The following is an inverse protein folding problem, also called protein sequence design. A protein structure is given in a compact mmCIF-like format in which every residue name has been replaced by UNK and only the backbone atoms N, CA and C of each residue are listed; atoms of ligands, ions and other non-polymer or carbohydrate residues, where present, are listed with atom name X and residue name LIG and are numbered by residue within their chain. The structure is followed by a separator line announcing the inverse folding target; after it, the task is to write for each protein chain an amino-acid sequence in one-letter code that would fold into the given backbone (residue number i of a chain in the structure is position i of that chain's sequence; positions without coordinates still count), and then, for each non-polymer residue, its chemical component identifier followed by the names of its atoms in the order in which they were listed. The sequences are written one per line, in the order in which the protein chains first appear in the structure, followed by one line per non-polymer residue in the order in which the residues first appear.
data_IF_407353425612
#
_entry.id   IF_407353425612
#
_cell.length_a   1.000
_cell.length_b   1.000
_cell.length_c   1.000
_cell.angle_alpha   90.00
_cell.angle_beta   90.00
_cell.angle_gamma   90.00
#
_symmetry.space_group_name_H-M   'P 1'
#
loop_
_entity.id
_entity.type
_entity.pdbx_description
1 polymer ?
#
# COMPACT_ATOMS: atom_id res chain seq x y z
N UNK A 1 31.53 27.52 55.59
CA UNK A 1 31.18 26.01 56.14
C UNK A 1 31.68 25.17 54.66
N UNK A 2 32.77 25.06 54.23
CA UNK A 2 33.78 23.84 54.71
C UNK A 2 33.50 22.80 53.94
N UNK A 3 33.70 21.76 53.16
CA UNK A 3 34.45 20.79 53.40
C UNK A 3 34.62 20.33 51.60
N UNK A 4 36.08 20.28 51.47
CA UNK A 4 37.00 19.97 50.35
C UNK A 4 36.26 18.26 50.24
N UNK A 5 35.92 18.17 48.87
CA UNK A 5 35.94 16.55 48.62
C UNK A 5 37.04 15.99 47.86
N UNK A 6 37.76 15.65 49.34
CA UNK A 6 38.66 13.83 48.74
C UNK A 6 38.28 13.02 47.45
N UNK A 7 38.93 12.85 46.59
CA UNK A 7 39.32 11.69 46.06
C UNK A 7 39.21 10.62 46.42
N UNK A 8 38.19 9.59 46.68
CA UNK A 8 38.29 8.31 46.81
C UNK A 8 38.83 7.51 46.19
N UNK A 9 40.23 6.90 46.06
CA UNK A 9 40.50 5.29 45.58
C UNK A 9 40.39 4.24 45.73
N UNK A 10 38.95 3.57 44.84
CA UNK A 10 38.54 2.81 44.92
C UNK A 10 39.37 1.44 45.30
N UNK A 11 39.62 1.46 46.67
CA UNK A 11 40.74 -0.11 47.03
C UNK A 11 39.59 -1.47 46.64
N UNK A 12 40.12 -2.42 45.27
CA UNK A 12 39.77 -3.34 45.21
C UNK A 12 39.93 -4.29 46.21
N UNK A 13 39.18 -5.16 46.95
CA UNK A 13 40.03 -6.41 47.90
C UNK A 13 39.66 -7.10 46.50
N UNK A 14 41.00 -7.84 46.18
CA UNK A 14 40.61 -9.33 46.09
C UNK A 14 41.37 -10.22 46.54
N UNK A 15 41.14 -11.18 47.94
CA UNK A 15 41.34 -12.00 48.30
C UNK A 15 41.95 -13.02 47.64
N UNK A 16 42.76 -13.24 47.73
CA UNK A 16 44.26 -14.18 47.61
C UNK A 16 44.30 -15.08 48.85
N UNK A 17 44.25 -16.40 48.72
CA UNK A 17 44.35 -17.24 49.68
C UNK A 17 45.88 -17.57 50.36
N UNK A 18 46.03 -17.62 51.70
CA UNK A 18 47.15 -17.35 52.70
C UNK A 18 47.19 -19.07 51.71
N UNK A 19 48.57 -19.70 51.34
CA UNK A 19 48.99 -20.63 51.63
C UNK A 19 50.48 -20.37 51.87
N UNK A 20 50.91 -20.47 53.62
CA UNK A 20 52.28 -19.94 54.51
C UNK A 20 52.88 -21.69 53.94
N UNK A 21 54.23 -21.28 53.18
CA UNK A 21 54.98 -22.14 53.31
C UNK A 21 56.16 -21.35 52.95
N UNK A 22 57.06 -20.95 54.18
CA UNK A 22 57.94 -21.87 54.75
C UNK A 22 59.50 -20.82 54.27
N UNK A 23 60.53 -20.63 55.01
CA UNK A 23 61.75 -20.03 54.21
C UNK A 23 62.17 -18.47 54.56
N UNK A 24 61.91 -17.43 55.01
CA UNK A 24 62.42 -16.29 54.78
C UNK A 24 64.41 -16.36 55.12
N UNK A 25 64.30 -16.96 53.47
CA UNK A 25 66.07 -16.88 53.26
C UNK A 25 66.27 -15.49 52.69
N UNK A 26 67.22 -14.57 53.40
CA UNK A 26 67.39 -13.20 53.03
C UNK A 26 67.94 -13.02 52.04
N UNK A 27 66.74 -12.41 51.03
CA UNK A 27 67.34 -11.41 49.83
C UNK A 27 68.29 -10.37 50.06
N UNK A 28 69.44 -10.20 49.81
CA UNK A 28 69.88 -8.76 50.15
C UNK A 28 68.94 -7.13 50.29
N UNK A 29 68.58 -6.92 50.83
CA UNK A 29 67.99 -5.72 50.82
C UNK A 29 68.58 -5.08 49.45
N UNK A 30 68.40 -4.86 48.40
CA UNK A 30 68.42 -4.27 47.30
C UNK A 30 68.06 -3.03 47.75
N UNK A 31 68.54 -1.76 47.31
CA UNK A 31 68.15 -0.52 47.57
C UNK A 31 66.62 -0.15 47.13
N UNK A 32 65.99 0.24 47.50
CA UNK A 32 64.48 0.38 46.85
C UNK A 32 64.67 1.27 45.61
N UNK A 33 65.69 2.35 46.09
CA UNK A 33 65.98 3.68 45.66
C UNK A 33 66.79 2.67 43.82
N UNK A 34 67.74 1.65 44.41
CA UNK A 34 68.27 1.31 43.19
C UNK A 34 67.31 0.17 42.00
N UNK A 35 66.81 -0.17 42.48
CA UNK A 35 65.56 -1.23 41.87
C UNK A 35 64.42 -0.03 41.19
N UNK A 36 64.29 0.91 41.88
CA UNK A 36 62.97 2.27 41.10
C UNK A 36 64.10 3.00 39.36
N UNK A 37 65.35 3.02 40.15
CA UNK A 37 66.15 3.31 39.06
C UNK A 37 66.70 2.83 37.97
N UNK A 38 66.36 1.44 38.21
CA UNK A 38 66.75 -0.05 37.58
C UNK A 38 65.54 -0.08 36.48
N UNK A 39 64.56 0.45 36.79
CA UNK A 39 63.22 0.20 36.22
C UNK A 39 63.14 1.42 34.88
N UNK A 40 63.28 0.80 33.27
CA UNK A 40 62.94 1.23 32.34
C UNK A 40 61.66 2.66 32.50
N UNK A 41 62.23 3.74 31.76
CA UNK A 41 61.22 4.66 31.34
C UNK A 41 60.42 4.84 30.80
N UNK A 42 60.19 3.40 29.65
CA UNK A 42 59.26 3.31 28.81
C UNK A 42 58.92 1.46 29.26
N UNK A 43 57.63 1.84 29.67
CA UNK A 43 57.44 0.05 30.19
C UNK A 43 56.35 -0.71 29.14
N UNK A 44 56.50 -2.03 29.02
CA UNK A 44 55.99 -3.39 28.98
C UNK A 44 54.42 -3.72 29.85
N UNK A 45 53.76 -4.40 29.12
CA UNK A 45 53.15 -5.06 30.36
C UNK A 45 53.98 -6.69 31.17
N UNK A 46 54.91 -6.69 30.74
CA UNK A 46 55.76 -7.98 31.04
C UNK A 46 56.66 -6.97 32.18
N UNK A 47 56.80 -6.11 32.23
CA UNK A 47 57.65 -4.96 33.34
C UNK A 47 56.10 -5.51 34.63
N UNK A 48 55.34 -5.54 34.82
CA UNK A 48 54.32 -5.19 35.84
C UNK A 48 54.58 -5.89 36.88
N UNK A 49 55.22 -7.21 36.96
CA UNK A 49 55.66 -7.95 38.07
C UNK A 49 56.67 -6.86 38.79
N UNK A 50 57.99 -6.42 38.34
CA UNK A 50 58.53 -5.55 38.62
C UNK A 50 58.27 -4.41 39.11
N UNK A 51 57.37 -3.64 38.85
CA UNK A 51 56.71 -2.21 39.31
C UNK A 51 55.91 -2.88 40.29
N UNK A 52 54.94 -3.62 39.98
CA UNK A 52 53.98 -4.40 41.74
C UNK A 52 55.09 -4.48 42.99
N UNK A 53 56.30 -5.46 42.46
CA UNK A 53 57.34 -5.64 43.51
C UNK A 53 57.85 -4.45 44.16
N UNK A 54 58.47 -3.49 43.26
CA UNK A 54 58.72 -2.52 44.09
C UNK A 54 57.75 -1.46 44.21
N UNK A 55 56.61 -1.38 44.37
CA UNK A 55 55.43 -0.93 45.24
C UNK A 55 55.10 -1.48 46.45
N UNK A 56 55.09 -3.03 46.51
CA UNK A 56 54.86 -4.12 47.55
C UNK A 56 56.20 -3.74 48.19
N UNK A 57 57.43 -3.34 47.92
CA UNK A 57 58.37 -3.12 48.89
C UNK A 57 58.61 -1.94 49.80
N UNK A 58 58.49 -0.26 48.55
CA UNK A 58 57.69 0.61 49.22
C UNK A 58 56.93 0.59 50.37
N UNK A 59 55.44 0.04 50.35
CA UNK A 59 54.59 0.04 51.16
C UNK A 59 54.91 -0.67 52.41
N UNK A 60 56.16 -1.27 52.05
CA UNK A 60 56.17 -2.46 53.47
C UNK A 60 57.22 -1.17 54.60
N UNK A 61 57.86 -0.04 53.87
CA UNK A 61 58.93 0.54 54.33
C UNK A 61 57.78 1.28 55.52
N UNK A 62 59.20 1.83 56.59
CA UNK A 62 58.25 2.79 57.60
C UNK A 62 58.58 4.33 57.22
N UNK A 63 57.68 5.28 57.78
CA UNK A 63 57.61 6.28 56.89
C UNK A 63 58.82 7.18 56.82
N UNK A 64 60.00 7.27 57.88
CA UNK A 64 61.08 7.62 58.06
C UNK A 64 62.01 7.11 56.71
N UNK A 65 61.84 5.97 56.51
CA UNK A 65 62.48 5.15 55.12
C UNK A 65 61.78 5.80 53.80
N UNK A 66 60.51 5.77 53.87
CA UNK A 66 59.95 6.00 52.52
C UNK A 66 59.88 7.83 52.40
N UNK A 67 60.25 8.52 53.34
CA UNK A 67 61.10 9.85 53.24
C UNK A 67 62.09 9.58 52.31
N UNK A 68 63.05 8.89 52.70
CA UNK A 68 63.99 8.39 51.60
C UNK A 68 64.43 8.26 50.53
N UNK A 69 63.19 7.53 50.31
CA UNK A 69 62.73 7.44 48.23
C UNK A 69 62.80 8.36 47.87
N UNK A 70 63.90 9.06 47.14
CA UNK A 70 63.73 10.63 46.55
C UNK A 70 63.04 10.71 44.78
N UNK A 71 63.02 9.08 44.15
CA UNK A 71 62.68 8.71 43.51
C UNK A 71 61.18 8.47 43.12
N UNK A 72 60.11 8.02 43.89
CA UNK A 72 59.10 7.41 44.14
C UNK A 72 58.28 8.15 43.10
N UNK A 73 58.29 8.91 42.16
CA UNK A 73 57.84 10.27 41.43
C UNK A 73 57.62 9.09 40.14
N UNK A 74 58.73 8.48 39.97
CA UNK A 74 59.26 7.18 38.99
C UNK A 74 58.44 6.18 38.75
N UNK A 75 58.27 5.63 40.09
CA UNK A 75 57.40 4.42 40.36
C UNK A 75 55.68 5.24 40.10
N UNK A 76 55.28 6.20 40.46
CA UNK A 76 54.04 6.42 40.41
C UNK A 76 53.76 6.84 38.56
N UNK A 77 54.63 7.30 37.99
CA UNK A 77 54.86 7.69 36.64
C UNK A 77 54.08 6.29 36.26
N UNK A 78 55.04 5.45 36.38
CA UNK A 78 55.42 4.24 35.63
C UNK A 78 53.79 3.04 35.60
N UNK A 79 53.30 3.37 37.27
CA UNK A 79 52.43 2.63 37.57
C UNK A 79 51.25 3.24 36.92
N UNK A 80 51.10 4.43 36.58
CA UNK A 80 49.74 5.28 35.78
C UNK A 80 50.20 4.64 34.47
N UNK A 81 51.60 4.41 34.06
CA UNK A 81 51.83 3.88 32.36
C UNK A 81 51.74 2.75 32.38
N UNK A 82 51.71 1.61 33.16
CA UNK A 82 51.06 0.25 33.48
C UNK A 82 49.30 0.58 33.29
N UNK A 83 48.90 0.74 33.94
CA UNK A 83 47.42 1.05 34.20
C UNK A 83 46.87 1.55 32.62
N UNK A 84 47.49 2.13 31.97
CA UNK A 84 47.29 3.12 30.69
C UNK A 84 47.54 1.78 29.78
N UNK A 85 48.65 1.23 29.49
CA UNK A 85 48.85 -0.05 28.89
C UNK A 85 47.77 -1.00 29.18
N UNK A 86 47.39 -1.52 30.38
CA UNK A 86 46.34 -2.23 30.89
C UNK A 86 44.73 -2.11 30.15
N UNK A 87 44.51 -1.01 30.07
CA UNK A 87 43.15 -0.47 29.96
C UNK A 87 43.49 -0.62 28.26
N UNK A 88 44.53 0.12 27.45
CA UNK A 88 44.79 -0.47 25.78
C UNK A 88 44.16 -1.84 25.94
N UNK A 89 45.30 -2.62 26.26
CA UNK A 89 45.08 -4.50 26.17
C UNK A 89 43.38 -4.69 26.16
N UNK A 90 43.17 -4.15 27.25
CA UNK A 90 41.65 -4.56 27.68
C UNK A 90 40.48 -4.33 26.01
N UNK A 91 40.80 -3.02 25.65
CA UNK A 91 40.15 -2.64 24.70
C UNK A 91 40.63 -3.84 23.22
N UNK A 92 41.76 -3.66 23.20
CA UNK A 92 42.59 -4.92 22.44
C UNK A 92 41.91 -6.35 22.19
N UNK A 93 41.71 -6.57 23.51
CA UNK A 93 41.48 -7.92 23.68
C UNK A 93 40.02 -8.20 23.64
N UNK A 94 38.93 -7.05 23.80
CA UNK A 94 37.12 -6.58 23.44
C UNK A 94 37.12 -6.63 22.26
N UNK A 95 38.19 -6.06 21.29
CA UNK A 95 37.68 -6.03 19.62
C UNK A 95 38.27 -7.29 19.03
N UNK A 96 39.17 -8.00 19.37
CA UNK A 96 39.80 -9.18 18.99
C UNK A 96 38.66 -10.41 19.50
N UNK A 97 37.54 -10.35 20.22
CA UNK A 97 36.72 -10.93 20.69
C UNK A 97 35.79 -11.20 19.94
N UNK A 98 35.45 -9.92 19.03
CA UNK A 98 33.91 -9.97 18.66
C UNK A 98 34.34 -10.83 17.76
N UNK A 99 32.85 -11.69 17.38
CA UNK A 99 32.86 -13.08 16.34
C UNK A 99 32.97 -12.31 14.64
N UNK A 100 33.48 -12.88 13.65
CA UNK A 100 34.21 -12.27 12.78
C UNK A 100 32.47 -12.77 11.93
N UNK A 101 31.52 -13.79 12.28
CA UNK A 101 30.03 -13.27 11.85
C UNK A 101 28.93 -12.66 13.08
N UNK A 102 28.87 -11.59 12.56
CA UNK A 102 27.87 -10.67 12.93
C UNK A 102 26.46 -11.10 13.11
N UNK A 103 25.92 -10.78 14.15
CA UNK A 103 24.24 -11.62 14.13
C UNK A 103 23.60 -10.45 15.27
N UNK A 104 22.62 -10.36 15.85
CA UNK A 104 21.94 -9.40 16.25
C UNK A 104 21.95 -9.41 17.82
N UNK A 105 22.36 -10.92 18.35
CA UNK A 105 22.62 -11.32 19.16
C UNK A 105 24.10 -11.11 19.85
N UNK A 106 24.81 -10.75 19.44
CA UNK A 106 26.24 -9.69 19.44
C UNK A 106 25.99 -7.86 19.63
N UNK A 107 25.12 -7.95 19.66
CA UNK A 107 25.02 -6.16 20.03
C UNK A 107 25.49 -5.99 21.19
N UNK A 108 25.43 -6.51 22.17
CA UNK A 108 26.04 -6.06 23.73
C UNK A 108 27.60 -6.27 23.66
N UNK A 109 27.81 -6.95 22.89
CA UNK A 109 29.42 -7.04 22.70
C UNK A 109 29.92 -5.87 21.77
N UNK A 110 29.59 -6.01 20.97
CA UNK A 110 29.79 -5.17 20.08
C UNK A 110 29.80 -3.55 20.32
N UNK A 111 28.62 -3.07 21.33
CA UNK A 111 28.39 -2.12 22.40
C UNK A 111 29.68 -1.79 23.59
N UNK A 112 29.72 -3.03 24.29
CA UNK A 112 30.50 -2.67 25.08
C UNK A 112 32.03 -2.97 24.84
N UNK A 113 32.59 -3.45 23.52
CA UNK A 113 33.98 -2.93 22.87
C UNK A 113 33.73 -1.59 22.72
N UNK A 114 32.63 -1.02 21.72
CA UNK A 114 32.42 0.74 21.80
C UNK A 114 32.81 1.52 23.23
N UNK A 115 31.91 1.12 24.24
CA UNK A 115 32.04 1.88 25.66
C UNK A 115 33.70 1.96 25.99
N UNK A 116 34.01 0.52 26.34
CA UNK A 116 35.36 0.30 26.63
C UNK A 116 36.73 1.29 25.88
N UNK A 117 36.36 1.75 24.49
CA UNK A 117 37.04 2.12 23.53
C UNK A 117 36.89 4.04 23.87
N UNK A 118 36.02 4.06 23.95
CA UNK A 118 35.39 5.45 24.79
C UNK A 118 35.79 5.98 25.81
N UNK A 119 35.91 5.38 26.70
CA UNK A 119 36.82 5.43 28.08
C UNK A 119 38.13 5.69 27.81
N UNK A 120 39.08 5.54 27.36
CA UNK A 120 40.32 6.21 26.55
C UNK A 120 40.16 7.44 26.75
N UNK A 121 41.60 7.56 26.79
CA UNK A 121 41.91 9.10 26.14
C UNK A 121 42.19 9.60 24.70
N UNK A 122 42.11 10.41 24.26
CA UNK A 122 42.48 10.47 22.45
C UNK A 122 43.90 10.10 22.35
N UNK A 123 44.75 9.95 23.14
CA UNK A 123 46.72 9.82 22.96
C UNK A 123 46.57 7.87 22.81
N UNK A 124 45.61 7.40 23.81
CA UNK A 124 45.31 5.63 24.11
C UNK A 124 44.94 5.35 22.92
N UNK A 125 43.67 5.98 21.93
CA UNK A 125 42.71 5.55 21.45
C UNK A 125 43.46 4.95 19.81
N UNK A 126 44.73 5.99 19.44
CA UNK A 126 45.60 5.89 18.66
C UNK A 126 46.22 4.78 18.36
N UNK A 127 46.69 3.80 19.66
CA UNK A 127 47.12 2.90 19.81
C UNK A 127 46.47 1.73 19.23
N UNK A 128 44.93 1.84 19.45
CA UNK A 128 44.19 0.97 19.18
C UNK A 128 44.20 0.18 17.50
N UNK A 129 44.75 -0.53 17.06
CA UNK A 129 45.31 -0.63 15.75
C UNK A 129 43.98 -1.79 15.04
N UNK A 130 43.46 -2.43 15.78
CA UNK A 130 41.93 -3.53 15.74
C UNK A 130 40.92 -2.30 15.50
N UNK A 131 40.77 -0.98 15.77
CA UNK A 131 39.88 -0.56 15.91
C UNK A 131 38.48 -0.55 14.28
N UNK A 132 39.02 -1.30 13.01
CA UNK A 132 38.27 -1.33 12.07
C UNK A 132 37.55 -2.49 11.80
N UNK A 133 37.81 -3.55 12.45
CA UNK A 133 36.70 -4.81 13.27
C UNK A 133 35.85 -4.19 14.31
N UNK A 134 35.54 -3.51 14.84
CA UNK A 134 34.53 -2.94 15.96
C UNK A 134 34.03 -2.11 15.17
N UNK A 135 34.34 -0.84 13.85
CA UNK A 135 33.70 -0.11 13.49
C UNK A 135 32.84 -1.19 12.38
N UNK A 136 33.39 -2.36 11.10
CA UNK A 136 32.93 -3.14 11.00
C UNK A 136 31.54 -3.89 11.69
N UNK A 137 31.77 -4.26 12.83
CA UNK A 137 31.11 -5.11 13.76
C UNK A 137 29.28 -4.48 13.58
N UNK A 138 30.16 -2.90 14.23
CA UNK A 138 28.64 -1.72 14.10
C UNK A 138 28.08 -1.37 13.40
N UNK A 139 28.83 -0.83 12.15
CA UNK A 139 27.77 -1.15 11.18
C UNK A 139 27.04 -2.20 10.43
N UNK A 140 27.46 -3.44 10.92
CA UNK A 140 26.78 -4.75 10.28
C UNK A 140 25.36 -5.15 11.81
N UNK A 141 25.81 -4.77 12.57
CA UNK A 141 24.59 -4.63 13.99
C UNK A 141 23.62 -3.50 13.56
N UNK A 142 23.91 -2.33 13.05
CA UNK A 142 22.77 -1.69 12.11
C UNK A 142 22.24 -1.76 11.19
N UNK A 143 22.97 -2.21 9.81
CA UNK A 143 22.09 -3.19 9.00
C UNK A 143 20.88 -4.65 8.74
N UNK A 144 21.47 -5.38 9.85
CA UNK A 144 20.96 -6.06 10.28
C UNK A 144 19.56 -5.71 11.01
N UNK A 145 19.65 -4.60 12.31
CA UNK A 145 18.73 -4.16 12.71
C UNK A 145 17.72 -3.55 11.55
N UNK A 146 18.09 -2.47 10.75
CA UNK A 146 17.38 -2.39 9.51
C UNK A 146 16.76 -3.17 8.89
N UNK A 147 17.32 -4.61 8.20
CA UNK A 147 17.00 -5.53 7.54
C UNK A 147 15.34 -6.60 8.18
N UNK A 148 15.87 -6.58 9.97
CA UNK A 148 14.89 -6.93 10.90
C UNK A 148 13.21 -5.86 11.25
N UNK A 149 13.48 -4.82 11.13
CA UNK A 149 12.36 -4.11 11.08
C UNK A 149 12.01 -3.83 9.36
N UNK A 150 12.37 -4.53 8.64
CA UNK A 150 11.68 -3.84 7.44
C UNK A 150 11.05 -5.59 7.24
N UNK A 151 11.51 -6.79 7.56
CA UNK A 151 11.41 -7.51 7.82
C UNK A 151 9.81 -7.63 8.28
N UNK A 152 9.84 -7.20 9.55
CA UNK A 152 8.52 -6.96 10.53
C UNK A 152 7.72 -6.45 9.90
N UNK A 153 7.70 -5.34 9.02
CA UNK A 153 6.64 -4.56 8.52
C UNK A 153 5.81 -5.48 7.41
N UNK A 154 7.22 -5.80 6.26
CA UNK A 154 6.41 -7.11 5.42
C UNK A 154 5.75 -7.97 6.53
N UNK A 155 6.02 -8.56 6.82
CA UNK A 155 5.59 -9.65 7.64
C UNK A 155 3.99 -9.38 8.38
N UNK A 156 3.70 -8.02 8.58
CA UNK A 156 2.53 -7.09 9.39
C UNK A 156 1.32 -7.61 7.49
N UNK A 157 2.20 -7.36 6.53
CA UNK A 157 1.01 -7.14 5.62
C UNK A 157 0.95 -8.90 4.70
N UNK A 158 1.69 -9.79 5.23
CA UNK A 158 1.87 -10.83 4.63
C UNK A 158 0.22 -11.59 5.66
N UNK A 159 0.46 -11.37 7.02
CA UNK A 159 -0.47 -11.77 7.83
C UNK A 159 -1.84 -11.35 7.37
N UNK A 160 -1.70 -9.98 7.16
CA UNK A 160 -3.11 -9.56 6.69
C UNK A 160 -3.53 -10.20 5.35
N UNK A 161 -2.52 -10.41 4.13
CA UNK A 161 -2.81 -11.38 3.37
C UNK A 161 -3.61 -12.91 3.53
N UNK A 162 -2.60 -13.36 4.67
CA UNK A 162 -3.47 -14.79 4.93
C UNK A 162 -5.04 -14.26 5.28
N UNK A 163 -5.14 -13.60 5.86
CA UNK A 163 -6.70 -13.10 6.56
C UNK A 163 -7.58 -12.97 5.87
N UNK A 164 -7.61 -12.79 4.82
CA UNK A 164 -8.32 -12.84 3.07
C UNK A 164 -9.11 -13.81 3.02
N UNK A 165 -10.22 -13.94 2.90
CA UNK A 165 -11.16 -14.99 2.08
C UNK A 165 -10.26 -15.84 0.91
N UNK A 166 -10.60 -16.73 1.11
CA UNK A 166 -10.15 -17.85 0.04
C UNK A 166 -10.77 -17.33 -1.32
N UNK A 167 -9.75 -17.76 -2.48
CA UNK A 167 -10.72 -17.48 -3.72
C UNK A 167 -11.87 -17.76 -4.04
N UNK A 168 -12.28 -18.89 -3.83
CA UNK A 168 -13.70 -19.00 -4.60
C UNK A 168 -14.60 -18.44 -3.18
N UNK A 169 -14.10 -18.20 -1.99
CA UNK A 169 -15.03 -17.65 -1.19
C UNK A 169 -15.69 -16.25 -1.18
N UNK A 170 -14.38 -15.49 -2.00
CA UNK A 170 -14.59 -14.09 -2.00
C UNK A 170 -16.12 -13.59 -2.45
N UNK A 171 -16.20 -12.60 -1.77
CA UNK A 171 -17.27 -12.04 -2.03
C UNK A 171 -17.32 -10.55 -2.65
N UNK A 172 -18.84 -9.71 -2.85
CA UNK A 172 -18.63 -8.31 -3.44
C UNK A 172 -18.39 -7.89 -1.77
N UNK A 173 -18.82 -8.01 -0.64
CA UNK A 173 -18.62 -7.40 1.03
C UNK A 173 -17.37 -7.75 1.33
N UNK A 174 -16.32 -8.73 0.81
CA UNK A 174 -15.23 -8.45 0.98
C UNK A 174 -14.11 -7.50 0.17
N UNK A 175 -15.20 -6.29 -0.29
CA UNK A 175 -14.38 -5.54 -1.45
C UNK A 175 -13.34 -4.23 -0.66
N UNK A 176 -14.17 -3.97 0.33
CA UNK A 176 -13.02 -3.19 1.36
C UNK A 176 -12.02 -3.74 2.18
N UNK A 177 -11.91 -5.21 2.87
CA UNK A 177 -10.97 -5.99 3.20
C UNK A 177 -9.73 -5.66 2.32
N UNK A 178 -10.04 -6.47 1.05
CA UNK A 178 -9.13 -6.38 -0.20
C UNK A 178 -8.76 -5.21 -0.32
N UNK A 179 -9.35 -3.92 -0.70
CA UNK A 179 -9.00 -2.57 -0.63
C UNK A 179 -7.86 -2.19 0.27
N UNK A 180 -8.10 -2.29 1.40
CA UNK A 180 -7.42 -1.85 2.52
C UNK A 180 -6.14 -2.31 2.66
N UNK A 181 -6.03 -3.91 2.53
CA UNK A 181 -4.91 -5.03 2.31
C UNK A 181 -3.85 -4.41 1.12
N UNK A 182 -4.34 -3.71 -0.26
CA UNK A 182 -3.68 -3.13 -1.45
C UNK A 182 -3.33 -2.32 -0.57
N UNK A 183 -3.71 -1.21 0.09
CA UNK A 183 -3.47 0.06 0.37
C UNK A 183 -2.39 -0.17 1.75
N UNK A 184 -2.22 -1.30 2.62
CA UNK A 184 -1.09 -1.47 3.43
C UNK A 184 0.06 -1.96 2.94
N UNK A 185 -0.21 -2.85 1.71
CA UNK A 185 1.02 -3.28 0.90
C UNK A 185 1.39 -1.82 0.43
N UNK A 186 1.24 -1.08 -0.68
CA UNK A 186 1.12 0.23 -1.01
C UNK A 186 2.13 1.13 -0.53
N UNK A 187 1.89 1.15 1.07
CA UNK A 187 2.63 1.82 1.98
C UNK A 187 3.67 1.72 2.59
N UNK A 188 4.32 0.02 2.20
CA UNK A 188 5.12 -0.59 2.28
C UNK A 188 6.40 0.40 1.22
N UNK A 189 7.83 0.33 1.72
CA UNK A 189 8.85 0.93 1.27
C UNK A 189 9.46 0.29 0.10
N UNK A 190 10.17 0.20 -0.91
CA UNK A 190 10.52 -0.60 -2.14
C UNK A 190 10.87 -2.06 -1.04
N UNK A 191 12.13 -1.63 -0.55
CA UNK A 191 12.72 -2.63 0.53
C UNK A 191 11.86 -3.52 1.26
N UNK A 192 10.88 -3.02 1.72
CA UNK A 192 9.94 -3.46 2.30
C UNK A 192 9.24 -4.73 1.52
N UNK A 193 8.81 -4.23 0.70
CA UNK A 193 8.04 -5.22 -0.21
C UNK A 193 8.81 -6.12 -0.75
N UNK A 194 9.95 -6.18 -0.81
CA UNK A 194 10.91 -7.42 -1.37
C UNK A 194 10.53 -8.36 -0.49
N UNK A 195 10.12 -8.39 0.84
CA UNK A 195 9.88 -9.32 1.51
C UNK A 195 8.37 -9.56 2.01
N UNK A 196 7.50 -9.58 0.80
CA UNK A 196 6.22 -10.00 0.64
C UNK A 196 6.54 -11.15 0.13
N UNK A 197 6.47 -12.52 0.50
CA UNK A 197 6.43 -13.43 -0.48
C UNK A 197 5.06 -13.99 -1.22
N UNK A 198 4.01 -13.41 -0.15
CA UNK A 198 2.55 -13.65 -0.82
C UNK A 198 1.90 -13.20 -1.68
N UNK A 199 2.47 -12.16 -1.93
CA UNK A 199 1.33 -11.23 -3.13
C UNK A 199 0.33 -11.40 -4.00
N UNK A 200 0.90 -13.04 -4.54
CA UNK A 200 0.10 -13.22 -5.71
C UNK A 200 -0.78 -13.55 -4.93
N UNK A 201 -1.25 -13.73 -3.50
CA UNK A 201 -2.86 -14.53 -3.37
C UNK A 201 -3.76 -12.99 -3.49
N UNK A 202 -2.96 -11.41 -3.00
CA UNK A 202 -3.58 -10.34 -2.92
C UNK A 202 -4.22 -10.08 -4.54
N UNK A 203 -3.42 -10.52 -5.38
CA UNK A 203 -4.17 -10.16 -6.81
C UNK A 203 -4.73 -11.11 -7.55
N UNK A 204 -4.85 -12.38 -6.81
CA UNK A 204 -5.59 -13.25 -7.32
C UNK A 204 -7.09 -12.75 -6.67
N UNK A 205 -7.41 -12.23 -5.58
CA UNK A 205 -8.45 -11.99 -4.90
C UNK A 205 -9.00 -10.62 -5.68
N UNK A 206 -8.15 -9.96 -5.62
CA UNK A 206 -8.60 -8.35 -6.51
C UNK A 206 -8.86 -8.49 -7.58
N UNK A 207 -8.62 -10.02 -8.58
CA UNK A 207 -9.24 -10.44 -10.17
C UNK A 207 -10.65 -10.98 -9.84
N UNK A 208 -10.65 -11.98 -8.83
CA UNK A 208 -11.72 -12.63 -8.29
C UNK A 208 -12.84 -11.44 -8.30
N UNK A 209 -12.84 -10.22 -7.50
CA UNK A 209 -13.53 -9.48 -6.94
C UNK A 209 -14.11 -8.41 -8.11
N UNK A 210 -12.97 -7.89 -9.08
CA UNK A 210 -13.24 -7.50 -10.57
C UNK A 210 -14.24 -8.14 -10.90
N UNK A 211 -14.13 -9.16 -11.46
CA UNK A 211 -14.73 -10.38 -12.21
C UNK A 211 -16.29 -10.31 -11.69
N UNK A 212 -16.55 -10.40 -10.10
CA UNK A 212 -17.57 -10.44 -9.36
C UNK A 212 -18.20 -8.80 -9.56
N UNK A 213 -17.80 -7.92 -9.20
CA UNK A 213 -18.16 -6.24 -9.62
C UNK A 213 -18.61 -6.04 -11.05
N UNK A 214 -18.18 -6.90 -12.32
CA UNK A 214 -18.29 -7.09 -13.58
C UNK A 214 -19.76 -7.70 -13.91
N UNK A 215 -20.01 -8.98 -13.24
CA UNK A 215 -21.29 -9.49 -13.45
C UNK A 215 -22.11 -9.20 -12.62
N UNK A 216 -22.04 -8.64 -11.85
CA UNK A 216 -23.31 -7.80 -11.11
C UNK A 216 -23.69 -6.74 -11.86
N UNK A 217 -22.52 -5.92 -12.30
CA UNK A 217 -22.84 -4.86 -13.25
C UNK A 217 -23.92 -5.42 -14.13
N UNK A 218 -23.34 -6.72 -14.86
CA UNK A 218 -24.03 -7.01 -16.17
C UNK A 218 -24.88 -7.87 -15.95
N UNK A 219 -25.63 -8.19 -14.53
CA UNK A 219 -26.91 -8.57 -13.85
C UNK A 219 -28.23 -7.33 -13.89
N UNK A 220 -27.06 -6.17 -13.53
CA UNK A 220 -28.14 -4.82 -13.44
C UNK A 220 -28.58 -4.54 -15.29
N UNK A 221 -27.57 -4.58 -15.63
CA UNK A 221 -28.18 -3.77 -16.65
C UNK A 221 -29.11 -4.71 -17.86
N UNK A 222 -28.71 -6.52 -17.56
CA UNK A 222 -29.73 -6.80 -18.03
C UNK A 222 -31.22 -6.81 -17.75
N UNK A 223 -31.22 -6.36 -16.21
CA UNK A 223 -32.40 -6.33 -15.75
C UNK A 223 -33.19 -5.21 -16.21
N UNK A 224 -32.26 -4.39 -16.42
CA UNK A 224 -33.13 -3.12 -17.40
C UNK A 224 -33.53 -3.46 -18.48
N UNK A 225 -32.76 -3.77 -19.43
CA UNK A 225 -33.31 -4.04 -20.34
C UNK A 225 -34.60 -5.26 -20.79
N UNK A 226 -34.70 -5.80 -19.36
CA UNK A 226 -35.73 -6.93 -19.34
C UNK A 226 -37.30 -6.44 -18.98
N UNK A 227 -36.80 -5.05 -18.41
CA UNK A 227 -38.15 -4.22 -18.53
C UNK A 227 -38.49 -3.84 -19.36
N UNK A 228 -37.59 -3.17 -20.77
CA UNK A 228 -37.82 -3.16 -21.83
C UNK A 228 -38.53 -3.84 -22.40
N UNK A 229 -37.92 -5.12 -22.72
CA UNK A 229 -38.57 -6.38 -23.33
C UNK A 229 -39.56 -6.91 -22.42
N UNK A 230 -40.36 -6.64 -21.59
CA UNK A 230 -41.01 -6.98 -20.99
C UNK A 230 -42.71 -5.87 -21.23
N UNK A 231 -41.95 -4.58 -21.41
CA UNK A 231 -42.81 -3.64 -21.59
C UNK A 231 -43.53 -3.66 -23.56
N UNK A 232 -42.06 -4.23 -23.97
CA UNK A 232 -42.65 -3.79 -25.87
C UNK A 232 -43.35 -5.64 -25.64
N UNK A 233 -42.90 -6.70 -25.29
CA UNK A 233 -44.66 -7.62 -25.10
C UNK A 233 -45.57 -7.63 -24.78
N UNK A 234 -45.91 -6.36 -23.88
CA UNK A 234 -47.01 -6.22 -23.78
C UNK A 234 -48.11 -5.05 -24.11
N UNK A 235 -46.99 -5.26 -25.78
CA UNK A 235 -48.12 -3.67 -26.86
C UNK A 235 -49.11 -4.96 -27.49
N UNK A 236 -49.57 -4.68 -27.82
CA UNK A 236 -51.44 -4.83 -28.36
C UNK A 236 -50.14 -5.58 -29.93
N UNK A 237 -51.16 -6.93 -30.09
CA UNK A 237 -50.61 -7.87 -31.33
C UNK A 237 -51.14 -6.93 -32.76
N UNK A 238 -52.13 -5.96 -32.73
CA UNK A 238 -52.85 -5.67 -33.49
C UNK A 238 -52.90 -3.95 -33.05
N UNK A 239 -52.04 -2.93 -33.47
CA UNK A 239 -51.75 -1.51 -33.42
C UNK A 239 -52.99 -0.92 -33.99
N UNK A 240 -53.77 0.14 -33.02
CA UNK A 240 -54.87 1.12 -33.20
C UNK A 240 -53.71 2.69 -32.86
N UNK A 241 -54.50 3.52 -32.97
CA UNK A 241 -54.43 4.97 -32.79
C UNK A 241 -54.67 5.17 -31.05
N UNK A 242 -55.09 4.61 -30.39
CA UNK A 242 -55.38 4.27 -29.05
C UNK A 242 -54.25 3.92 -28.32
N UNK A 243 -53.10 3.08 -29.11
CA UNK A 243 -52.40 2.69 -28.88
C UNK A 243 -50.76 3.35 -29.00
N UNK A 244 -50.90 4.76 -29.58
CA UNK A 244 -49.94 5.41 -29.62
C UNK A 244 -49.19 6.25 -28.49
N UNK A 245 -49.54 6.51 -27.36
CA UNK A 245 -49.47 6.47 -26.01
C UNK A 245 -48.29 5.34 -25.07
N UNK A 246 -49.31 4.21 -25.27
CA UNK A 246 -48.01 3.54 -24.99
C UNK A 246 -47.03 2.73 -25.97
N UNK A 247 -47.24 2.80 -27.14
CA UNK A 247 -45.77 2.76 -27.87
C UNK A 247 -45.08 3.74 -27.80
N UNK A 248 -45.37 4.76 -27.80
CA UNK A 248 -43.86 6.05 -27.74
C UNK A 248 -43.83 6.22 -26.27
N UNK A 249 -44.43 5.87 -25.36
CA UNK A 249 -43.62 5.44 -24.30
C UNK A 249 -42.81 4.34 -23.67
N UNK A 250 -43.34 3.60 -24.91
CA UNK A 250 -42.19 1.84 -24.61
C UNK A 250 -40.75 2.41 -25.20
N UNK A 251 -41.26 3.03 -26.82
CA UNK A 251 -39.99 3.77 -27.02
C UNK A 251 -38.66 4.69 -26.53
N UNK A 252 -39.44 5.69 -25.47
CA UNK A 252 -39.12 6.79 -24.62
C UNK A 252 -38.21 5.71 -23.70
N UNK A 253 -38.71 4.75 -23.06
CA UNK A 253 -38.01 4.01 -22.19
C UNK A 253 -36.93 3.21 -22.58
N UNK A 254 -36.58 2.37 -24.16
CA UNK A 254 -36.10 2.30 -24.79
C UNK A 254 -34.88 3.29 -24.87
N UNK A 255 -35.33 4.00 -25.62
CA UNK A 255 -34.32 5.49 -25.73
C UNK A 255 -33.22 5.80 -24.90
N UNK A 256 -33.69 5.96 -23.45
CA UNK A 256 -33.15 6.27 -22.00
C UNK A 256 -32.51 5.01 -21.47
N UNK A 257 -32.22 3.90 -22.35
CA UNK A 257 -31.14 2.92 -21.87
C UNK A 257 -29.86 2.65 -22.36
N UNK A 258 -28.62 2.99 -21.70
CA UNK A 258 -27.43 3.00 -22.77
C UNK A 258 -27.35 1.80 -23.55
N UNK A 259 -26.17 2.35 -24.57
CA UNK A 259 -25.90 1.42 -25.74
C UNK A 259 -25.78 -0.13 -24.58
N UNK A 260 -24.50 -0.38 -23.99
CA UNK A 260 -24.71 -2.02 -23.23
C UNK A 260 -26.22 -2.63 -23.26
N UNK A 261 -27.05 -1.83 -22.37
CA UNK A 261 -28.14 -2.19 -22.30
C UNK A 261 -29.30 -2.76 -23.37
N UNK A 262 -28.97 -1.32 -24.36
CA UNK A 262 -29.86 -1.82 -25.59
C UNK A 262 -29.48 -3.11 -26.40
N UNK A 263 -28.26 -3.28 -25.80
CA UNK A 263 -27.97 -4.71 -26.73
C UNK A 263 -28.57 -6.28 -26.46
N UNK A 264 -28.99 -5.97 -24.84
CA UNK A 264 -30.25 -6.74 -24.49
C UNK A 264 -31.44 -6.95 -24.48
N UNK A 265 -31.43 -6.02 -25.12
CA UNK A 265 -33.51 -6.06 -25.16
C UNK A 265 -33.23 -6.77 -27.16
N UNK A 266 -33.57 -7.69 -26.99
CA UNK A 266 -33.62 -8.85 -28.15
C UNK A 266 -34.89 -8.47 -29.24
N UNK A 267 -36.03 -8.02 -28.54
CA UNK A 267 -37.42 -7.91 -29.21
C UNK A 267 -37.74 -6.09 -30.03
N UNK A 268 -36.37 -5.92 -30.12
CA UNK A 268 -36.45 -4.25 -30.57
C UNK A 268 -37.61 -4.27 -31.65
N UNK A 269 -36.87 -4.94 -32.91
CA UNK A 269 -37.87 -5.07 -34.11
C UNK A 269 -39.50 -4.88 -34.09
N UNK A 270 -40.03 -5.45 -32.50
CA UNK A 270 -41.74 -5.51 -32.39
C UNK A 270 -42.18 -3.81 -32.29
N UNK A 271 -40.95 -3.59 -31.52
CA UNK A 271 -41.08 -1.44 -31.37
C UNK A 271 -41.43 -0.81 -32.49
N UNK A 272 -40.07 -1.12 -33.22
CA UNK A 272 -40.05 -0.73 -35.05
C UNK A 272 -41.42 -0.47 -35.59
N UNK A 273 -41.55 -2.10 -35.91
CA UNK A 273 -42.87 -2.46 -36.03
C UNK A 273 -44.41 -1.63 -35.64
N UNK A 274 -44.16 -1.60 -34.27
CA UNK A 274 -45.40 -0.83 -33.48
C UNK A 274 -45.71 0.98 -33.90
N UNK A 275 -44.20 1.54 -33.64
CA UNK A 275 -43.94 2.66 -34.70
C UNK A 275 -44.24 3.46 -35.75
N UNK A 276 -43.63 1.77 -36.72
CA UNK A 276 -44.19 2.64 -38.27
C UNK A 276 -46.01 2.13 -38.24
N UNK A 277 -46.83 1.08 -37.86
CA UNK A 277 -48.01 1.17 -37.74
C UNK A 277 -48.70 1.93 -36.89
N UNK A 278 -48.35 3.10 -36.32
CA UNK A 278 -48.63 5.06 -35.51
C UNK A 278 -48.47 5.46 -36.53
N UNK A 279 -47.48 5.37 -36.95
CA UNK A 279 -47.23 6.27 -38.43
C UNK A 279 -48.24 6.22 -39.52
N UNK A 280 -48.60 5.23 -40.18
CA UNK A 280 -49.51 4.57 -41.32
C UNK A 280 -50.74 4.90 -40.95
N UNK A 281 -51.46 4.75 -39.47
CA UNK A 281 -52.40 4.93 -39.49
C UNK A 281 -52.85 6.21 -39.17
N UNK A 282 -51.32 7.28 -38.82
CA UNK A 282 -52.11 8.66 -38.52
C UNK A 282 -52.04 9.27 -39.74
N UNK A 283 -51.51 9.15 -41.09
CA UNK A 283 -51.39 9.08 -42.36
C UNK A 283 -52.48 8.94 -43.17
N UNK A 284 -53.30 7.67 -42.35
CA UNK A 284 -54.08 7.50 -43.33
C UNK A 284 -55.40 8.70 -42.38
N UNK A 285 -55.32 8.63 -41.11
CA UNK A 285 -56.12 9.21 -40.39
C UNK A 285 -56.50 10.33 -40.98
N UNK A 286 -55.49 11.30 -41.52
CA UNK A 286 -55.48 12.73 -41.79
C UNK A 286 -56.09 12.32 -43.01
N UNK A 287 -55.93 11.45 -43.84
CA UNK A 287 -56.69 11.53 -45.11
C UNK A 287 -58.45 11.34 -44.75
N UNK A 288 -59.01 10.65 -43.83
CA UNK A 288 -60.04 9.97 -43.53
C UNK A 288 -60.64 11.47 -43.18
N UNK A 289 -60.06 12.22 -42.11
CA UNK A 289 -60.55 13.48 -41.63
C UNK A 289 -60.82 14.07 -42.80
N UNK A 290 -59.89 14.77 -43.63
CA UNK A 290 -60.40 15.33 -44.89
C UNK A 290 -61.41 14.78 -45.81
N UNK A 291 -61.59 13.72 -45.66
CA UNK A 291 -62.85 13.47 -46.44
C UNK A 291 -64.03 13.63 -45.66
N UNK A 292 -64.14 13.58 -43.91
CA UNK A 292 -65.34 13.43 -43.55
C UNK A 292 -65.20 14.69 -43.24
N UNK A 293 -64.41 16.08 -43.34
CA UNK A 293 -64.93 17.25 -43.21
C UNK A 293 -65.42 17.69 -44.66
N UNK A 294 -65.72 16.96 -45.69
CA UNK A 294 -66.16 17.68 -46.70
C UNK A 294 -67.37 17.77 -46.65
N UNK A 295 -68.06 18.89 -47.13
CA UNK A 295 -69.76 18.73 -47.24
C UNK A 295 -70.87 18.34 -47.30
N UNK A 296 -71.48 17.86 -46.39
CA UNK A 296 -73.12 16.96 -46.69
C UNK A 296 -73.71 16.84 -48.35
N UNK A 297 -73.69 18.40 -48.65
CA UNK A 297 -74.29 18.79 -49.77
C UNK A 297 -73.30 19.38 -50.61
N UNK A 298 -72.75 18.31 -51.45
CA UNK A 298 -71.69 19.34 -52.68
C UNK A 298 -72.05 20.30 -53.17
N UNK A 299 -71.42 21.89 -53.38
CA UNK A 299 -71.42 22.79 -53.96
C UNK A 299 -70.28 23.23 -54.90
N UNK A 300 -70.25 24.32 -55.62
CA UNK A 300 -69.29 24.28 -56.43
C UNK A 300 -67.69 25.43 -55.44
N UNK A 301 -68.32 26.01 -54.68
CA UNK A 301 -67.06 26.08 -53.31
C UNK A 301 -66.56 25.24 -52.85
N UNK A 302 -67.00 23.66 -52.63
CA UNK A 302 -66.15 22.79 -51.83
C UNK A 302 -65.25 21.96 -53.10
N UNK A 303 -64.68 22.66 -54.80
CA UNK A 303 -64.02 22.16 -55.68
C UNK A 303 -62.53 21.88 -54.71
N UNK A 304 -62.18 23.16 -53.87
CA UNK A 304 -60.80 23.07 -53.74
C UNK A 304 -60.40 22.07 -52.42
N UNK A 305 -61.55 21.89 -51.80
CA UNK A 305 -61.55 20.57 -50.89
C UNK A 305 -61.37 19.51 -51.09
N UNK A 306 -62.42 18.92 -51.60
CA UNK A 306 -62.52 17.94 -52.60
C UNK A 306 -61.24 17.42 -53.30
N UNK A 307 -60.47 18.33 -54.30
CA UNK A 307 -59.20 18.09 -54.65
C UNK A 307 -58.19 18.02 -53.62
N UNK A 308 -58.33 18.45 -52.50
CA UNK A 308 -57.06 18.91 -51.71
C UNK A 308 -57.35 17.34 -50.89
N UNK A 309 -58.61 16.82 -50.76
CA UNK A 309 -58.96 15.61 -50.07
C UNK A 309 -57.93 14.16 -51.38
N UNK A 310 -58.31 14.43 -52.36
CA UNK A 310 -57.82 13.82 -53.22
C UNK A 310 -56.40 14.14 -53.53
N UNK A 311 -55.71 14.59 -53.44
CA UNK A 311 -54.16 14.82 -53.66
C UNK A 311 -53.94 14.17 -52.58
N UNK A 312 -54.34 14.59 -51.31
CA UNK A 312 -53.31 13.96 -49.89
C UNK A 312 -53.73 12.38 -49.70
N UNK A 313 -54.92 12.01 -50.67
CA UNK A 313 -55.08 10.56 -51.07
C UNK A 313 -54.21 9.91 -51.94
N UNK A 314 -53.67 10.71 -52.74
CA UNK A 314 -52.71 10.48 -53.98
C UNK A 314 -51.46 10.20 -53.22
N UNK A 315 -51.02 10.96 -52.43
CA UNK A 315 -49.96 10.90 -51.70
C UNK A 315 -49.53 9.80 -51.43
N UNK A 316 -50.72 9.04 -50.56
CA UNK A 316 -50.39 7.96 -49.60
C UNK A 316 -49.74 6.68 -50.42
N UNK A 317 -48.87 6.01 -49.95
CA UNK A 317 -48.55 4.81 -50.40
C UNK A 317 -49.90 3.58 -50.44
N UNK A 318 -49.98 2.46 -51.65
CA UNK A 318 -50.81 1.49 -51.57
C UNK A 318 -51.33 0.68 -50.41
N UNK A 319 -50.06 0.85 -49.31
CA UNK A 319 -50.81 -0.17 -47.73
C UNK A 319 -51.49 0.84 -47.15
N UNK A 320 -51.19 2.12 -47.10
CA UNK A 320 -52.06 3.43 -46.39
C UNK A 320 -52.99 3.31 -46.93
N UNK A 321 -53.41 3.44 -48.43
CA UNK A 321 -54.53 3.63 -48.72
C UNK A 321 -55.71 2.47 -48.80
N UNK A 322 -55.55 1.18 -48.17
CA UNK A 322 -55.98 0.25 -47.64
C UNK A 322 -56.66 1.00 -46.48
N UNK A 323 -56.02 1.51 -45.62
CA UNK A 323 -56.43 1.92 -44.36
C UNK A 323 -57.76 3.00 -44.16
N UNK A 324 -57.27 3.78 -45.44
CA UNK A 324 -58.41 4.87 -45.54
C UNK A 324 -59.85 4.18 -46.01
N UNK A 325 -60.52 4.10 -44.83
CA UNK A 325 -61.95 3.37 -45.01
C UNK A 325 -63.68 4.41 -45.76
N UNK A 326 -62.96 5.56 -45.92
CA UNK A 326 -63.94 6.55 -46.40
C UNK A 326 -63.95 6.91 -47.64
N UNK A 327 -62.91 6.18 -48.51
CA UNK A 327 -62.88 6.73 -49.27
C UNK A 327 -63.51 6.60 -50.71
N UNK A 328 -64.75 5.80 -51.05
CA UNK A 328 -66.09 5.79 -51.25
C UNK A 328 -66.67 6.81 -51.26
N UNK A 329 -66.78 7.50 -50.50
CA UNK A 329 -67.69 8.69 -50.13
C UNK A 329 -66.97 9.77 -51.13
N UNK A 330 -65.41 10.03 -50.72
CA UNK A 330 -64.86 10.91 -51.57
C UNK A 330 -65.10 10.77 -53.23
N UNK A 331 -65.07 9.41 -53.60
CA UNK A 331 -65.72 9.21 -55.05
C UNK A 331 -66.96 9.47 -55.46
N UNK A 332 -68.08 9.55 -54.61
CA UNK A 332 -69.25 9.99 -54.60
C UNK A 332 -68.89 11.89 -54.54
N UNK A 333 -68.45 12.43 -53.82
CA UNK A 333 -68.51 13.67 -53.94
C UNK A 333 -67.61 14.68 -55.19
N UNK A 334 -66.94 13.41 -55.85
CA UNK A 334 -66.26 14.38 -56.78
C UNK A 334 -67.03 13.91 -58.09
N UNK A 335 -67.87 12.72 -58.27
CA UNK A 335 -69.05 12.51 -59.46
C UNK A 335 -70.30 13.56 -58.88
N UNK A 336 -70.73 14.11 -57.76
CA UNK A 336 -71.97 15.05 -57.92
C UNK A 336 -71.51 16.34 -58.04
N UNK A 337 -69.66 16.81 -57.64
CA UNK A 337 -69.18 17.60 -58.80
C UNK A 337 -68.89 18.11 -59.69
N UNK A 338 -68.72 16.72 -60.30
CA UNK A 338 -68.42 16.62 -62.11
C UNK A 338 -70.30 17.17 -62.70
N UNK A 339 -71.20 16.73 -62.24
CA UNK A 339 -72.85 16.75 -62.31
C UNK A 339 -73.10 17.88 -62.10
N UNK A 340 -72.80 19.20 -61.43
CA UNK A 340 -72.72 20.34 -61.39
C UNK A 340 -72.46 21.23 -62.18
N UNK A 341 -71.08 20.66 -62.52
CA UNK A 341 -70.00 21.90 -63.28
C UNK A 341 -70.32 21.33 -65.03
N UNK A 342 -71.21 20.15 -65.29
CA UNK A 342 -71.78 19.48 -66.30
C UNK A 342 -73.08 20.04 -66.91
N UNK A 343 -74.12 20.76 -65.49
CA UNK A 343 -74.89 21.27 -65.24
C UNK A 343 -75.13 22.92 -65.91
N UNK A 344 -73.97 23.69 -65.33
CA UNK A 344 -73.55 25.02 -65.69
C UNK A 344 -73.01 25.14 -66.96
#
# INVERSE_FOLDING_TARGET
NTKTKFILVLVLLFGLVFVGCAAMDSYPKENLIDIIDSLPNEITLADEMKILAARDQYDQLSEEEKARVHNIDKLIALEKQLNDLKAIDGVIMKIKALPENIVLAHKSLVVGAREAYNELSEEHKKLITNIDKLINAEKKISELEKIKKDQTAAKKVQNLIINLPAIDEVTLDDATNIENVRSEYNSLTAEQKEYVTNLKVLEEVEVKLASLKAAAKEAEDKDKAKQVENMIDSLPSKITLEDKESVMLTKSHYDNLTETQKKYVSNYDVLLNAIASIEMLEMAQAVIDLIDDLPEKVTLDAEDDIKEAREAYEELSEEIKKLVKNYNDLVKKEEELAKIKGQN
#
